data_IF_013876567764
#
_entry.id   IF_013876567764
#
_cell.length_a   1.000
_cell.length_b   1.000
_cell.length_c   1.000
_cell.angle_alpha   90.00
_cell.angle_beta   90.00
_cell.angle_gamma   90.00
#
_symmetry.space_group_name_H-M   'P 1'
#
loop_
_entity.id
_entity.type
_entity.pdbx_description
1 polymer ?
#
# COMPACT_ATOMS: atom_id res chain seq x y z
N UNK A 1 -38.08 -17.00 -1.08
CA UNK A 1 -38.40 -16.83 -2.98
C UNK A 1 -39.90 -18.01 -2.99
N UNK A 2 -41.07 -16.70 -3.41
CA UNK A 2 -42.27 -17.41 -3.88
C UNK A 2 -42.43 -18.45 -4.83
N UNK A 3 -41.11 -19.07 -5.56
CA UNK A 3 -41.59 -20.31 -6.33
C UNK A 3 -41.06 -21.38 -5.89
N UNK A 4 -39.70 -21.72 -5.12
CA UNK A 4 -38.70 -22.61 -4.47
C UNK A 4 -39.21 -22.24 -3.11
N UNK A 5 -39.55 -21.33 -2.33
CA UNK A 5 -40.24 -21.41 -0.74
C UNK A 5 -38.66 -21.53 -0.40
N UNK A 6 -37.21 -21.01 -0.75
CA UNK A 6 -36.14 -21.17 -0.21
C UNK A 6 -35.90 -19.41 0.16
N UNK A 7 -35.38 -19.15 1.41
CA UNK A 7 -35.06 -18.39 2.45
C UNK A 7 -34.05 -17.70 2.02
N UNK A 8 -33.60 -16.60 2.45
CA UNK A 8 -31.77 -16.05 2.50
C UNK A 8 -31.79 -16.51 3.79
N UNK A 9 -32.43 -16.71 5.00
CA UNK A 9 -32.10 -17.32 5.72
C UNK A 9 -31.07 -19.07 6.15
N UNK A 10 -31.81 -19.60 5.17
CA UNK A 10 -31.00 -20.94 4.71
C UNK A 10 -29.95 -20.67 4.14
N UNK A 11 -30.47 -20.02 2.90
CA UNK A 11 -29.13 -19.89 1.79
C UNK A 11 -28.71 -19.08 1.46
N UNK A 12 -27.34 -18.56 2.81
CA UNK A 12 -27.17 -16.93 2.51
C UNK A 12 -26.57 -16.43 1.19
N UNK A 13 -26.33 -17.29 0.46
CA UNK A 13 -25.72 -16.89 -0.87
C UNK A 13 -27.04 -16.67 -1.89
N UNK A 14 -28.32 -17.02 -1.64
CA UNK A 14 -29.24 -16.58 -2.30
C UNK A 14 -29.55 -15.18 -2.77
N UNK A 15 -28.97 -15.35 -3.57
CA UNK A 15 -29.37 -13.54 -4.72
C UNK A 15 -30.79 -13.64 -5.04
N UNK A 16 -31.88 -12.63 -4.11
CA UNK A 16 -33.10 -12.07 -4.71
C UNK A 16 -33.06 -10.87 -5.65
N UNK A 17 -33.92 -11.27 -6.57
CA UNK A 17 -34.23 -10.20 -7.31
C UNK A 17 -35.50 -9.74 -7.65
N UNK A 18 -35.67 -8.05 -7.94
CA UNK A 18 -37.19 -7.56 -7.94
C UNK A 18 -37.44 -7.65 -9.31
N UNK A 19 -38.60 -7.75 -9.60
CA UNK A 19 -39.36 -7.65 -10.90
C UNK A 19 -40.15 -6.27 -11.23
N UNK A 20 -40.09 -5.81 -12.66
CA UNK A 20 -41.10 -4.35 -12.87
C UNK A 20 -42.16 -4.46 -12.13
N UNK A 21 -42.90 -5.35 -11.70
CA UNK A 21 -44.57 -5.88 -11.21
C UNK A 21 -44.09 -5.96 -9.39
N UNK A 22 -42.88 -5.53 -9.05
CA UNK A 22 -42.55 -5.58 -7.53
C UNK A 22 -42.62 -7.08 -6.75
N UNK A 23 -42.49 -8.38 -7.67
CA UNK A 23 -42.18 -8.76 -6.82
C UNK A 23 -40.75 -9.83 -6.62
N UNK A 24 -40.24 -10.40 -5.42
CA UNK A 24 -39.43 -10.89 -5.27
C UNK A 24 -38.99 -12.65 -6.08
N UNK A 25 -38.28 -12.97 -6.82
CA UNK A 25 -37.55 -14.27 -6.93
C UNK A 25 -36.07 -14.72 -7.02
N UNK A 26 -36.07 -15.48 -6.60
CA UNK A 26 -34.42 -15.86 -6.23
C UNK A 26 -34.44 -16.47 -7.98
N UNK A 27 -32.67 -15.83 -8.12
CA UNK A 27 -31.65 -15.85 -9.56
C UNK A 27 -32.01 -17.48 -10.02
N UNK A 28 -31.78 -18.50 -9.65
CA UNK A 28 -32.03 -19.87 -10.12
C UNK A 28 -33.96 -20.20 -10.97
N UNK A 29 -34.83 -19.45 -9.83
CA UNK A 29 -36.02 -19.20 -10.37
C UNK A 29 -36.66 -18.73 -11.77
N UNK A 30 -35.77 -17.27 -11.51
CA UNK A 30 -35.63 -16.60 -12.87
C UNK A 30 -35.63 -17.41 -14.18
N UNK A 31 -34.00 -18.32 -13.96
CA UNK A 31 -33.42 -19.03 -15.24
C UNK A 31 -34.09 -19.64 -15.52
N UNK A 32 -34.88 -20.45 -14.67
CA UNK A 32 -35.81 -21.78 -15.06
C UNK A 32 -37.23 -21.29 -15.92
N UNK A 33 -37.96 -20.04 -15.52
CA UNK A 33 -39.14 -19.52 -15.67
C UNK A 33 -38.81 -18.61 -16.89
N UNK A 34 -37.77 -17.76 -17.00
CA UNK A 34 -37.77 -16.87 -18.21
C UNK A 34 -36.66 -17.14 -19.36
N UNK A 35 -35.73 -18.49 -18.68
CA UNK A 35 -34.67 -18.70 -19.84
C UNK A 35 -35.30 -19.08 -21.15
N UNK A 36 -36.36 -19.73 -21.61
CA UNK A 36 -37.07 -19.87 -22.32
C UNK A 36 -37.53 -18.73 -23.38
N UNK A 37 -37.77 -17.56 -22.67
CA UNK A 37 -38.26 -16.18 -23.56
C UNK A 37 -39.13 -15.73 -22.35
N UNK A 38 -40.11 -15.09 -22.92
CA UNK A 38 -40.59 -13.84 -21.83
C UNK A 38 -41.54 -14.91 -21.34
N UNK A 39 -42.15 -14.79 -20.35
CA UNK A 39 -42.85 -15.57 -19.71
C UNK A 39 -43.84 -14.54 -18.48
N UNK A 40 -45.15 -15.14 -18.12
CA UNK A 40 -45.90 -14.24 -17.10
C UNK A 40 -45.82 -14.69 -15.71
N UNK A 41 -45.28 -13.41 -15.11
CA UNK A 41 -44.98 -13.45 -13.68
C UNK A 41 -46.24 -14.87 -12.88
N UNK A 42 -45.18 -15.04 -11.90
CA UNK A 42 -46.50 -16.42 -11.27
C UNK A 42 -47.46 -15.73 -10.02
N UNK A 43 -47.24 -14.33 -9.91
CA UNK A 43 -48.00 -13.83 -9.05
C UNK A 43 -49.38 -12.97 -9.43
N UNK A 44 -48.81 -12.07 -10.33
CA UNK A 44 -49.19 -11.03 -11.12
C UNK A 44 -49.61 -11.21 -12.67
N UNK A 45 -49.28 -12.46 -12.99
CA UNK A 45 -49.23 -12.79 -14.52
C UNK A 45 -49.06 -11.86 -15.53
N UNK A 46 -48.25 -10.91 -15.68
CA UNK A 46 -47.81 -9.84 -16.09
C UNK A 46 -46.57 -10.42 -16.98
N UNK A 47 -46.25 -10.15 -18.29
CA UNK A 47 -45.32 -10.69 -18.74
C UNK A 47 -43.74 -9.94 -19.30
N UNK A 48 -43.22 -11.03 -18.53
CA UNK A 48 -41.79 -10.58 -18.29
C UNK A 48 -40.75 -10.68 -18.84
N UNK A 49 -39.60 -9.98 -19.38
CA UNK A 49 -38.55 -10.60 -19.23
C UNK A 49 -37.19 -10.85 -18.48
N UNK A 50 -36.01 -12.18 -18.54
CA UNK A 50 -35.14 -12.24 -17.42
C UNK A 50 -34.24 -10.84 -17.30
N UNK A 51 -34.16 -10.24 -18.45
CA UNK A 51 -33.13 -8.74 -18.13
C UNK A 51 -33.76 -7.59 -17.66
N UNK A 52 -35.43 -8.10 -17.32
CA UNK A 52 -36.26 -6.62 -16.49
C UNK A 52 -35.68 -7.04 -14.77
N UNK A 53 -35.35 -8.43 -14.57
CA UNK A 53 -35.20 -8.79 -12.74
C UNK A 53 -34.03 -7.52 -12.54
N UNK A 54 -34.26 -6.75 -11.36
CA UNK A 54 -33.08 -6.01 -10.88
C UNK A 54 -32.25 -6.49 -9.58
N UNK A 55 -31.31 -6.35 -9.15
CA UNK A 55 -30.92 -6.44 -7.73
C UNK A 55 -31.66 -5.98 -6.63
N UNK A 56 -32.29 -6.17 -5.65
CA UNK A 56 -32.83 -5.26 -4.37
C UNK A 56 -31.96 -4.64 -3.78
N UNK A 57 -32.18 -3.19 -4.06
CA UNK A 57 -31.12 -2.41 -2.69
C UNK A 57 -31.56 -2.08 -1.52
N UNK A 58 -33.37 -1.51 -1.26
CA UNK A 58 -33.75 -1.54 -0.17
C UNK A 58 -35.03 -2.88 0.23
N UNK A 59 -34.82 -3.10 1.67
CA UNK A 59 -35.72 -4.33 2.40
C UNK A 59 -37.03 -4.02 1.82
N UNK A 60 -37.75 -3.12 1.88
CA UNK A 60 -38.65 -2.70 1.66
C UNK A 60 -39.26 -2.17 -0.10
N UNK A 61 -40.40 -3.30 -0.60
CA UNK A 61 -40.82 -3.03 -2.14
C UNK A 61 -41.50 -1.73 -2.25
N UNK A 62 -42.34 -0.81 -1.24
CA UNK A 62 -42.98 0.15 -1.07
C UNK A 62 -41.71 1.03 -1.53
N UNK A 63 -40.72 0.98 -0.84
CA UNK A 63 -39.75 2.15 -1.27
C UNK A 63 -39.42 2.19 -2.23
N UNK A 64 -38.76 0.97 -2.95
CA UNK A 64 -38.40 0.78 -4.36
C UNK A 64 -39.10 1.03 -5.37
N UNK A 65 -40.60 1.07 -4.90
CA UNK A 65 -41.49 1.35 -6.02
C UNK A 65 -41.35 2.92 -6.54
N UNK A 66 -41.65 3.48 -5.18
CA UNK A 66 -41.77 5.15 -5.03
C UNK A 66 -40.32 5.90 -5.47
N UNK A 67 -39.28 5.10 -5.13
CA UNK A 67 -37.45 5.45 -5.77
C UNK A 67 -37.80 5.33 -7.23
N UNK A 68 -38.17 4.70 -7.90
CA UNK A 68 -38.19 3.80 -9.05
C UNK A 68 -39.11 5.09 -9.91
N UNK A 69 -40.01 5.31 -9.27
CA UNK A 69 -41.42 6.40 -9.92
C UNK A 69 -40.82 8.28 -9.92
N UNK A 70 -39.89 8.16 -8.40
CA UNK A 70 -39.13 9.60 -8.43
C UNK A 70 -38.21 9.72 -9.27
N UNK A 71 -37.40 8.62 -9.74
CA UNK A 71 -36.76 9.17 -10.94
C UNK A 71 -36.91 8.91 -11.91
N UNK A 72 -38.51 8.11 -12.01
CA UNK A 72 -39.16 8.67 -13.59
C UNK A 72 -39.40 10.00 -13.75
N UNK A 73 -40.38 10.13 -12.91
CA UNK A 73 -40.46 11.76 -12.62
C UNK A 73 -39.47 12.75 -12.70
N UNK A 74 -38.52 12.80 -11.91
CA UNK A 74 -37.66 13.73 -12.15
C UNK A 74 -36.56 13.81 -13.36
N UNK A 75 -36.54 12.71 -14.26
CA UNK A 75 -36.11 12.95 -14.98
C UNK A 75 -36.91 13.86 -16.49
N UNK A 76 -38.47 14.12 -16.47
CA UNK A 76 -39.43 14.62 -16.93
C UNK A 76 -39.09 16.27 -16.05
N UNK A 77 -39.82 16.62 -15.07
CA UNK A 77 -39.41 17.54 -14.43
C UNK A 77 -38.42 17.76 -13.72
N UNK A 78 -37.25 18.49 -14.69
CA UNK A 78 -35.95 18.67 -14.46
C UNK A 78 -35.71 20.22 -14.39
N UNK A 79 -36.90 20.97 -14.27
CA UNK A 79 -36.92 22.43 -13.96
C UNK A 79 -36.22 22.86 -12.74
N UNK A 80 -34.72 24.12 -12.34
CA UNK A 80 -34.97 24.18 -11.67
C UNK A 80 -35.28 25.80 -10.80
N UNK A 81 -35.16 26.15 -9.41
CA UNK A 81 -35.46 27.63 -8.87
C UNK A 81 -34.96 28.67 -10.11
N UNK A 82 -34.05 28.73 -10.74
CA UNK A 82 -33.55 29.40 -11.43
C UNK A 82 -34.37 30.11 -12.88
N UNK A 83 -35.12 28.85 -13.23
CA UNK A 83 -36.39 29.13 -14.32
C UNK A 83 -37.05 29.85 -13.98
N UNK A 84 -37.51 29.94 -12.48
CA UNK A 84 -38.67 30.47 -12.11
C UNK A 84 -38.44 32.08 -11.67
N UNK A 85 -39.75 32.82 -12.04
CA UNK A 85 -39.21 34.19 -11.64
C UNK A 85 -39.61 34.61 -10.27
N UNK A 86 -40.14 33.61 -9.42
CA UNK A 86 -40.41 34.01 -8.18
C UNK A 86 -40.55 32.34 -7.33
N UNK A 87 -39.95 32.49 -5.92
CA UNK A 87 -40.00 31.03 -5.46
C UNK A 87 -41.15 30.62 -5.17
N UNK A 88 -42.51 31.49 -4.64
CA UNK A 88 -43.67 30.53 -5.06
C UNK A 88 -44.12 29.55 -6.15
N UNK A 89 -43.76 30.02 -7.70
CA UNK A 89 -44.05 29.34 -8.60
C UNK A 89 -43.49 28.38 -8.02
N UNK A 90 -41.94 28.36 -7.95
CA UNK A 90 -41.09 27.27 -7.94
C UNK A 90 -42.01 26.21 -6.75
N UNK A 91 -42.07 26.73 -5.55
CA UNK A 91 -42.95 25.94 -4.71
C UNK A 91 -44.02 24.86 -5.20
N UNK A 92 -45.32 25.91 -5.81
CA UNK A 92 -46.02 25.18 -6.38
C UNK A 92 -46.22 24.15 -7.19
N UNK A 93 -44.88 24.73 -8.32
CA UNK A 93 -44.70 23.17 -9.29
C UNK A 93 -43.81 22.41 -8.74
N UNK A 94 -43.27 22.20 -7.65
CA UNK A 94 -42.80 21.14 -6.66
C UNK A 94 -43.99 20.28 -6.29
N UNK A 95 -45.15 20.65 -5.57
CA UNK A 95 -46.46 19.88 -5.06
C UNK A 95 -47.12 19.72 -6.18
N UNK A 96 -47.21 20.00 -7.10
CA UNK A 96 -47.57 19.68 -8.69
C UNK A 96 -46.63 18.35 -9.05
N UNK A 97 -45.34 18.46 -8.67
CA UNK A 97 -44.72 17.16 -9.51
C UNK A 97 -44.77 16.07 -8.09
N UNK A 98 -45.26 16.31 -6.76
CA UNK A 98 -45.30 15.32 -5.76
C UNK A 98 -46.56 14.95 -5.57
N UNK A 99 -47.68 15.38 -6.36
CA UNK A 99 -49.29 14.96 -6.53
C UNK A 99 -49.27 13.86 -7.37
N UNK A 100 -48.71 14.56 -9.05
CA UNK A 100 -48.33 13.59 -9.96
C UNK A 100 -47.50 12.42 -9.47
N UNK A 101 -46.37 12.33 -8.30
CA UNK A 101 -45.76 11.01 -7.62
C UNK A 101 -46.32 10.32 -6.95
N UNK A 102 -47.41 10.90 -6.19
CA UNK A 102 -48.19 10.24 -5.18
C UNK A 102 -49.43 9.47 -5.63
N UNK A 103 -49.93 10.06 -6.87
CA UNK A 103 -51.09 9.27 -7.71
C UNK A 103 -50.48 8.22 -8.56
N UNK A 104 -49.00 8.39 -9.14
CA UNK A 104 -48.55 7.07 -9.55
C UNK A 104 -48.47 5.49 -8.76
N UNK A 105 -47.99 6.55 -7.40
CA UNK A 105 -47.42 5.16 -6.40
C UNK A 105 -48.83 4.71 -6.01
N UNK A 106 -49.62 5.59 -5.68
CA UNK A 106 -51.16 4.91 -4.77
C UNK A 106 -52.39 4.25 -5.98
N UNK A 107 -51.62 4.43 -7.46
CA UNK A 107 -52.31 3.88 -8.61
C UNK A 107 -53.76 4.66 -8.80
N UNK A 108 -54.09 5.64 -8.33
CA UNK A 108 -55.17 6.33 -8.81
C UNK A 108 -54.51 7.48 -9.63
N UNK A 109 -56.28 7.29 -10.75
CA UNK A 109 -56.00 8.28 -11.74
C UNK A 109 -54.74 8.29 -13.08
N UNK A 110 -54.04 7.05 -13.25
CA UNK A 110 -52.73 6.74 -13.75
C UNK A 110 -52.98 7.00 -14.70
N UNK A 111 -53.87 7.13 -15.81
CA UNK A 111 -54.39 7.34 -17.22
C UNK A 111 -54.28 8.67 -17.31
N UNK A 112 -54.58 9.46 -16.45
CA UNK A 112 -54.58 11.06 -16.55
C UNK A 112 -53.40 11.53 -16.07
N UNK A 113 -52.92 10.70 -15.37
CA UNK A 113 -51.89 11.13 -14.41
C UNK A 113 -50.47 10.77 -15.60
N UNK A 114 -50.11 10.19 -16.81
CA UNK A 114 -49.55 9.84 -17.25
C UNK A 114 -50.03 10.59 -19.06
N UNK A 115 -50.86 10.98 -19.05
CA UNK A 115 -51.46 12.17 -20.17
C UNK A 115 -50.83 13.17 -19.66
N UNK A 116 -50.92 13.61 -18.63
CA UNK A 116 -50.07 15.31 -17.82
C UNK A 116 -48.69 14.73 -18.47
N UNK A 117 -48.21 13.72 -17.74
CA UNK A 117 -46.54 13.72 -17.72
C UNK A 117 -46.36 13.80 -19.49
N UNK A 118 -46.69 12.67 -20.40
CA UNK A 118 -46.83 13.05 -21.43
C UNK A 118 -46.64 14.47 -22.33
N UNK A 119 -47.81 15.14 -22.54
CA UNK A 119 -48.38 16.40 -22.58
C UNK A 119 -47.41 17.37 -22.19
N UNK A 120 -46.67 17.25 -21.10
CA UNK A 120 -45.79 18.42 -20.33
C UNK A 120 -43.76 17.49 -20.95
N UNK A 121 -44.21 16.71 -21.07
CA UNK A 121 -43.07 16.11 -21.91
C UNK A 121 -42.53 16.42 -23.29
N UNK A 122 -43.73 16.55 -24.13
CA UNK A 122 -43.74 16.87 -25.51
C UNK A 122 -44.00 18.33 -25.68
N UNK A 123 -44.17 19.20 -24.84
CA UNK A 123 -44.41 20.81 -24.91
C UNK A 123 -42.72 21.26 -23.93
N UNK A 124 -42.14 20.29 -23.52
CA UNK A 124 -40.60 20.88 -22.81
C UNK A 124 -40.11 19.91 -23.53
N UNK A 125 -40.00 19.58 -24.37
CA UNK A 125 -38.75 18.56 -24.72
C UNK A 125 -37.48 19.19 -24.93
N UNK A 126 -37.24 20.29 -25.07
CA UNK A 126 -36.22 21.14 -25.52
C UNK A 126 -35.43 21.79 -24.36
N UNK A 127 -36.37 22.31 -23.56
CA UNK A 127 -35.68 22.29 -21.93
C UNK A 127 -35.18 21.42 -21.57
N UNK A 128 -36.33 20.31 -21.38
CA UNK A 128 -35.99 19.21 -20.48
C UNK A 128 -34.28 18.45 -21.05
N UNK A 129 -34.11 18.77 -22.20
CA UNK A 129 -32.77 17.99 -22.71
C UNK A 129 -31.72 18.70 -22.83
N UNK A 130 -32.31 20.20 -22.69
CA UNK A 130 -30.29 21.61 -22.20
C UNK A 130 -30.26 21.00 -20.98
N UNK A 131 -31.37 20.70 -19.73
CA UNK A 131 -31.24 20.74 -18.66
C UNK A 131 -30.70 19.28 -17.93
N UNK A 132 -31.03 17.90 -18.85
CA UNK A 132 -30.32 17.31 -19.02
C UNK A 132 -28.99 17.12 -19.05
N UNK A 133 -28.63 17.82 -20.28
CA UNK A 133 -27.11 18.12 -20.76
C UNK A 133 -26.29 18.95 -19.78
N UNK A 134 -26.92 20.14 -19.37
CA UNK A 134 -26.22 21.16 -18.37
C UNK A 134 -26.24 19.90 -16.46
N UNK A 135 -26.84 19.15 -16.18
CA UNK A 135 -26.94 18.27 -15.48
C UNK A 135 -25.83 17.35 -15.59
N UNK A 136 -25.32 16.54 -16.98
CA UNK A 136 -24.36 15.57 -16.99
C UNK A 136 -23.32 16.24 -17.40
N UNK A 137 -23.03 17.74 -17.74
CA UNK A 137 -21.72 17.90 -17.32
C UNK A 137 -21.11 18.52 -16.20
N UNK A 138 -22.31 19.19 -15.25
CA UNK A 138 -22.22 19.56 -14.19
C UNK A 138 -21.52 18.42 -13.04
N UNK A 139 -21.83 17.14 -13.54
CA UNK A 139 -21.83 15.54 -12.61
C UNK A 139 -20.35 15.22 -13.18
N UNK A 140 -19.85 14.96 -14.79
CA UNK A 140 -18.57 15.28 -15.11
C UNK A 140 -17.78 15.95 -14.52
N UNK A 141 -17.43 17.10 -14.42
CA UNK A 141 -16.81 18.67 -13.84
C UNK A 141 -16.95 17.72 -11.89
N UNK A 142 -17.72 17.55 -11.39
CA UNK A 142 -17.61 16.83 -10.01
C UNK A 142 -16.97 15.89 -9.72
N UNK A 143 -17.33 14.89 -10.53
CA UNK A 143 -15.97 13.44 -10.56
C UNK A 143 -15.19 14.02 -10.93
N UNK A 144 -14.67 14.77 -12.01
CA UNK A 144 -13.25 15.05 -11.80
C UNK A 144 -12.63 16.05 -11.19
N UNK A 145 -13.31 16.73 -9.80
CA UNK A 145 -12.92 17.15 -8.95
C UNK A 145 -12.70 16.03 -7.77
N UNK A 146 -13.76 15.22 -7.49
CA UNK A 146 -13.54 14.15 -6.78
C UNK A 146 -12.18 13.21 -6.89
N UNK A 147 -11.73 13.17 -7.94
CA UNK A 147 -10.56 12.12 -8.78
C UNK A 147 -9.12 12.89 -8.24
N UNK A 148 -9.56 14.22 -8.38
CA UNK A 148 -8.25 15.22 -8.04
C UNK A 148 -7.64 15.21 -6.69
N UNK A 149 -8.97 15.02 -5.75
CA UNK A 149 -9.18 15.30 -4.14
C UNK A 149 -8.84 14.03 -3.86
N UNK A 150 -8.91 12.29 -4.62
CA UNK A 150 -8.50 11.54 -4.28
C UNK A 150 -6.91 11.14 -4.37
N UNK A 151 -6.69 11.40 -5.21
CA UNK A 151 -4.84 11.59 -5.71
C UNK A 151 -4.44 12.69 -4.88
N UNK A 152 -4.94 13.66 -4.34
CA UNK A 152 -3.86 14.26 -3.26
C UNK A 152 -4.36 13.96 -2.14
N UNK A 153 -4.77 13.31 -1.90
CA UNK A 153 -5.13 12.54 -0.56
C UNK A 153 -4.24 10.82 -0.63
N UNK A 154 -3.99 10.59 -1.77
CA UNK A 154 -3.43 9.42 -1.77
C UNK A 154 -1.94 9.75 -1.90
N UNK A 155 -1.22 11.13 -2.45
CA UNK A 155 0.61 11.60 -2.37
C UNK A 155 0.44 12.08 -1.36
N UNK A 156 -0.45 12.34 -0.47
CA UNK A 156 -0.02 12.92 0.90
C UNK A 156 0.41 11.71 1.79
N UNK A 157 -0.73 10.54 1.93
CA UNK A 157 -0.57 9.55 2.40
C UNK A 157 0.66 8.98 1.70
N UNK A 158 1.09 8.74 0.74
CA UNK A 158 2.51 8.33 0.74
C UNK A 158 3.57 9.33 1.09
N UNK A 159 3.65 10.30 1.08
CA UNK A 159 4.96 11.62 1.98
C UNK A 159 4.57 11.14 3.33
N UNK A 160 3.82 10.86 4.32
CA UNK A 160 3.38 10.44 5.45
C UNK A 160 3.91 9.40 5.70
N UNK A 161 4.01 8.49 5.02
CA UNK A 161 4.69 7.24 5.15
C UNK A 161 6.02 7.28 4.89
N UNK A 162 6.68 7.70 3.66
CA UNK A 162 8.09 8.19 3.81
C UNK A 162 8.47 8.85 4.52
N UNK A 163 8.05 9.68 5.14
CA UNK A 163 8.68 10.58 6.37
C UNK A 163 8.75 9.69 7.51
N UNK A 164 7.73 8.75 8.12
CA UNK A 164 7.91 7.63 8.80
C UNK A 164 8.74 6.81 8.79
N UNK A 165 9.61 6.10 7.30
CA UNK A 165 10.46 5.45 6.65
C UNK A 165 11.55 5.82 7.17
N UNK A 166 11.50 7.04 6.63
CA UNK A 166 13.00 8.22 6.79
C UNK A 166 13.57 8.55 8.42
N UNK A 167 12.90 8.39 9.43
CA UNK A 167 12.57 8.75 11.02
C UNK A 167 12.83 7.25 11.33
N UNK A 168 12.18 6.07 10.87
CA UNK A 168 13.14 4.99 11.46
C UNK A 168 14.21 4.51 10.90
N UNK A 169 14.41 4.94 9.65
CA UNK A 169 15.48 4.47 9.17
C UNK A 169 16.67 5.53 9.89
N UNK A 170 16.87 6.45 10.29
CA UNK A 170 17.70 7.62 11.57
C UNK A 170 17.62 6.95 12.41
N UNK A 171 16.27 6.77 12.79
CA UNK A 171 16.72 6.23 14.35
C UNK A 171 17.59 4.47 14.20
N UNK A 172 17.45 3.91 13.44
CA UNK A 172 18.00 2.57 13.60
C UNK A 172 19.70 3.14 13.18
N UNK A 173 20.12 4.10 11.98
CA UNK A 173 21.39 4.47 12.15
C UNK A 173 21.68 5.38 13.57
N UNK A 174 21.57 5.55 13.88
CA UNK A 174 21.76 6.77 15.17
C UNK A 174 22.19 5.69 16.44
N UNK A 175 21.14 4.54 16.47
CA UNK A 175 21.48 3.38 17.53
C UNK A 175 22.66 2.63 16.93
N UNK A 176 23.01 1.98 15.80
CA UNK A 176 24.28 1.58 15.34
C UNK A 176 24.96 2.51 15.39
N UNK A 177 25.62 3.43 15.32
CA UNK A 177 26.35 4.57 15.18
C UNK A 177 26.71 4.79 16.94
N UNK A 178 25.85 4.94 17.77
CA UNK A 178 26.08 4.81 19.24
C UNK A 178 26.44 3.48 19.74
N UNK A 179 25.97 2.08 19.17
CA UNK A 179 26.86 0.90 19.20
C UNK A 179 28.06 0.75 19.10
N UNK A 180 28.66 1.48 17.95
CA UNK A 180 29.90 1.04 17.10
C UNK A 180 31.11 2.64 18.44
N UNK A 181 29.79 4.01 18.92
CA UNK A 181 31.24 4.47 19.74
C UNK A 181 31.55 3.65 20.95
N UNK A 182 30.96 3.62 21.22
CA UNK A 182 30.49 2.23 22.56
C UNK A 182 31.45 1.05 22.55
N UNK A 183 31.34 0.27 20.91
CA UNK A 183 32.52 -0.73 21.04
C UNK A 183 33.54 0.15 20.58
N UNK A 184 34.05 1.19 20.32
CA UNK A 184 35.54 1.80 19.76
C UNK A 184 35.78 2.07 21.76
N UNK A 185 35.42 2.52 22.34
CA UNK A 185 35.68 3.06 23.57
C UNK A 185 36.51 1.95 24.62
N UNK A 186 35.43 0.83 24.21
CA UNK A 186 35.75 -0.42 24.46
C UNK A 186 37.58 -1.05 24.36
N UNK A 187 37.70 -0.81 22.89
CA UNK A 187 38.57 -1.40 22.56
C UNK A 187 39.59 -0.57 22.36
N UNK A 188 39.22 0.77 22.78
CA UNK A 188 40.57 1.74 23.39
C UNK A 188 41.03 1.62 25.11
N UNK A 189 40.17 0.91 25.57
CA UNK A 189 40.29 1.32 27.04
C UNK A 189 41.15 -0.66 26.95
N UNK A 190 40.91 -1.77 26.34
CA UNK A 190 42.09 -2.97 26.30
C UNK A 190 42.86 -2.59 25.39
N UNK A 191 42.94 -1.70 24.48
CA UNK A 191 44.38 -1.31 24.22
C UNK A 191 45.15 -0.66 25.01
N UNK A 192 44.95 -0.12 25.62
CA UNK A 192 45.67 1.06 27.16
C UNK A 192 45.80 0.32 27.53
N UNK A 193 45.15 -0.98 28.28
CA UNK A 193 45.55 -1.74 29.37
C UNK A 193 46.55 -3.11 29.04
N UNK A 194 46.56 -3.61 27.67
CA UNK A 194 47.17 -4.36 27.17
C UNK A 194 49.06 -3.65 26.90
N UNK A 195 48.83 -2.49 26.56
CA UNK A 195 49.84 -1.95 26.31
C UNK A 195 50.34 -1.63 28.01
N UNK A 196 49.85 -1.35 29.20
CA UNK A 196 50.03 -0.87 30.05
C UNK A 196 50.84 -1.70 30.90
N UNK A 197 50.35 -3.71 30.91
CA UNK A 197 50.97 -4.82 31.03
C UNK A 197 52.03 -5.09 30.27
N UNK A 198 52.43 -4.47 29.06
CA UNK A 198 53.12 -4.89 28.39
C UNK A 198 54.63 -4.23 29.23
N UNK A 199 54.05 -2.59 29.38
CA UNK A 199 55.10 -1.61 29.89
C UNK A 199 55.58 -2.37 31.38
N UNK A 200 54.51 -2.87 32.15
CA UNK A 200 55.13 -3.52 33.74
C UNK A 200 56.01 -4.60 33.34
N UNK A 201 56.01 -5.89 32.62
CA UNK A 201 56.73 -6.26 32.10
C UNK A 201 57.83 -6.41 31.52
N UNK A 202 57.88 -5.25 31.25
CA UNK A 202 59.69 -4.56 30.49
C UNK A 202 59.89 -4.20 31.72
N UNK A 203 59.42 -3.26 32.17
CA UNK A 203 60.24 -3.09 34.07
C UNK A 203 60.10 -4.08 35.10
N UNK A 204 59.70 -5.21 35.02
CA UNK A 204 60.01 -6.19 35.50
C UNK A 204 61.20 -6.91 34.98
N UNK A 205 60.96 -7.48 33.42
CA UNK A 205 62.06 -7.85 33.04
C UNK A 205 63.78 -6.80 33.16
N UNK A 206 63.51 -5.63 33.07
CA UNK A 206 64.27 -4.91 33.36
C UNK A 206 64.85 -5.29 34.48
N UNK A 207 64.10 -5.25 35.64
CA UNK A 207 64.53 -5.34 37.32
C UNK A 207 65.15 -6.77 36.86
N UNK A 208 64.87 -7.70 37.17
CA UNK A 208 65.38 -9.66 36.77
C UNK A 208 66.79 -9.29 36.44
N UNK A 209 66.61 -8.76 34.98
CA UNK A 209 67.84 -8.16 34.42
C UNK A 209 69.12 -7.73 34.92
N UNK A 210 68.53 -6.51 35.74
CA UNK A 210 69.54 -6.05 36.75
C UNK A 210 69.95 -6.41 37.79
N UNK A 211 69.06 -7.15 38.44
CA UNK A 211 69.99 -7.88 39.72
C UNK A 211 70.49 -9.84 39.54
N UNK A 212 69.69 -10.06 37.62
CA UNK A 212 70.65 -11.07 37.59
C UNK A 212 71.73 -10.91 37.01
N UNK A 213 72.02 -9.40 36.52
CA UNK A 213 73.36 -8.94 36.06
C UNK A 213 74.61 -8.71 37.44
N UNK A 214 73.92 -8.56 38.83
CA UNK A 214 74.35 -8.13 39.86
C UNK A 214 75.05 -9.69 40.15
N UNK A 215 74.32 -10.64 40.08
CA UNK A 215 74.53 -12.35 40.94
C UNK A 215 75.30 -13.47 40.04
N UNK A 216 76.18 -12.07 38.71
CA UNK A 216 77.34 -12.62 38.12
C UNK A 216 78.65 -11.92 38.03
N UNK A 217 78.32 -11.01 38.87
CA UNK A 217 79.97 -10.25 39.07
C UNK A 217 80.46 -10.58 40.34
N UNK A 218 80.07 -12.21 40.89
CA UNK A 218 81.28 -12.52 41.96
C UNK A 218 81.49 -13.86 41.70
N UNK A 219 82.13 -14.18 40.27
CA UNK A 219 83.00 -15.29 40.00
C UNK A 219 84.15 -15.07 39.37
N UNK A 220 85.10 -14.46 39.50
CA UNK A 220 86.64 -14.97 38.59
C UNK A 220 87.64 -14.60 39.58
N UNK A 221 88.31 -15.15 39.90
CA UNK A 221 90.01 -15.35 40.44
C UNK A 221 90.09 -15.87 39.65
N UNK A 222 92.04 -15.53 39.32
CA UNK A 222 92.17 -16.29 37.89
C UNK A 222 93.25 -17.48 38.52
N UNK A 223 93.74 -18.30 37.77
CA UNK A 223 94.65 -20.00 37.42
C UNK A 223 95.78 -19.31 37.95
N UNK A 224 95.54 -20.75 38.28
CA UNK A 224 97.13 -21.41 38.13
C UNK A 224 97.09 -23.15 37.58
N UNK A 225 98.01 -23.47 36.77
CA UNK A 225 98.80 -24.30 36.40
C UNK A 225 97.85 -26.35 36.12
N UNK A 226 98.26 -26.90 35.19
CA UNK A 226 98.86 -27.38 34.66
C UNK A 226 97.97 -28.99 34.21
N UNK A 227 97.58 -29.84 33.23
CA UNK A 227 97.73 -30.94 32.65
C UNK A 227 96.79 -31.72 32.57
N UNK A 228 95.72 -31.98 31.49
CA UNK A 228 95.86 -32.99 30.47
C UNK A 228 95.09 -33.04 29.14
N UNK A 229 95.74 -33.41 28.13
CA UNK A 229 95.48 -33.29 26.92
C UNK A 229 94.38 -34.69 26.25
N UNK A 230 93.72 -35.08 25.35
CA UNK A 230 92.96 -34.51 24.80
C UNK A 230 92.02 -35.31 23.55
N UNK A 231 91.08 -34.05 22.83
CA UNK A 231 89.97 -35.15 21.96
C UNK A 231 88.95 -35.97 22.41
N UNK A 232 87.44 -35.24 21.61
CA UNK A 232 87.31 -35.23 20.81
C UNK A 232 86.04 -34.31 20.32
N UNK A 233 85.60 -33.92 18.82
CA UNK A 233 85.10 -32.83 18.73
C UNK A 233 84.32 -34.18 17.57
N UNK A 234 82.96 -33.59 17.71
CA UNK A 234 82.11 -33.79 16.06
C UNK A 234 80.98 -33.83 16.54
N UNK A 235 80.11 -33.06 15.65
CA UNK A 235 79.79 -32.03 14.22
C UNK A 235 78.32 -31.82 14.23
N UNK A 236 78.53 -30.49 13.39
CA UNK A 236 77.28 -30.07 13.34
C UNK A 236 76.01 -30.97 12.93
N UNK A 237 74.30 -30.76 12.89
CA UNK A 237 73.48 -30.85 12.27
C UNK A 237 72.76 -29.22 12.20
N UNK A 238 72.20 -29.29 10.98
CA UNK A 238 71.31 -28.70 10.57
C UNK A 238 70.15 -29.27 10.05
N UNK A 239 69.40 -28.72 11.12
CA UNK A 239 68.02 -29.56 10.36
C UNK A 239 66.99 -28.66 10.23
N UNK A 240 67.38 -27.90 9.01
CA UNK A 240 65.94 -27.92 8.45
C UNK A 240 65.65 -28.48 8.45
N UNK A 241 64.45 -28.67 8.98
CA UNK A 241 62.64 -29.31 8.44
C UNK A 241 62.15 -28.04 8.63
N UNK A 242 61.05 -27.82 7.47
CA UNK A 242 60.17 -28.35 6.76
C UNK A 242 58.84 -28.50 7.48
N UNK A 243 57.69 -27.43 7.28
CA UNK A 243 57.23 -27.06 6.23
C UNK A 243 54.72 -27.52 6.33
N UNK A 244 54.31 -26.75 5.61
CA UNK A 244 54.24 -26.52 4.68
C UNK A 244 53.09 -26.64 4.32
N UNK A 245 52.25 -25.39 3.52
CA UNK A 245 51.27 -25.50 2.56
C UNK A 245 50.48 -26.53 2.54
N UNK A 246 49.00 -25.65 2.12
CA UNK A 246 48.00 -26.30 1.22
C UNK A 246 46.72 -25.17 1.67
N UNK A 247 46.78 -23.67 1.35
CA UNK A 247 46.38 -23.78 -0.62
C UNK A 247 46.76 -22.38 -1.93
N UNK A 248 47.90 -22.58 -2.27
CA UNK A 248 47.47 -22.17 -3.53
C UNK A 248 46.57 -22.30 -4.51
N UNK A 249 45.90 -20.84 -5.31
CA UNK A 249 45.58 -21.15 -6.36
C UNK A 249 45.95 -19.45 -7.07
N UNK A 250 46.52 -19.46 -7.16
CA UNK A 250 47.24 -18.78 -9.03
C UNK A 250 46.19 -17.26 -8.78
N UNK A 251 46.92 -16.27 -8.64
CA UNK A 251 47.81 -15.47 -9.76
C UNK A 251 46.92 -15.60 -11.03
N UNK A 252 46.80 -14.41 -11.75
CA UNK A 252 46.45 -13.83 -13.22
C UNK A 252 46.35 -12.37 -13.17
N UNK A 253 47.45 -11.65 -13.73
CA UNK A 253 46.77 -10.43 -14.77
C UNK A 253 46.16 -9.04 -14.39
N UNK A 254 46.81 -8.11 -14.70
CA UNK A 254 48.09 -7.07 -15.21
C UNK A 254 48.06 -5.42 -14.81
N UNK A 255 48.92 -5.08 -14.74
CA UNK A 255 49.25 -3.50 -15.18
C UNK A 255 48.53 -2.79 -14.67
N UNK A 256 49.24 -1.91 -13.53
CA UNK A 256 49.74 -0.63 -14.13
C UNK A 256 49.50 0.64 -14.63
N UNK A 257 49.90 1.51 -13.54
CA UNK A 257 49.56 3.19 -14.17
C UNK A 257 49.02 3.33 -15.38
N UNK A 258 47.74 5.04 -15.06
CA UNK A 258 48.43 6.29 -14.00
C UNK A 258 47.62 6.98 -14.80
N UNK A 259 47.28 8.22 -13.91
CA UNK A 259 47.28 9.21 -14.52
C UNK A 259 45.52 10.10 -14.85
N UNK A 260 45.44 11.04 -14.02
CA UNK A 260 45.40 12.51 -14.04
C UNK A 260 44.46 13.39 -14.87
N UNK A 261 43.11 14.43 -13.98
CA UNK A 261 43.08 15.52 -14.82
C UNK A 261 42.53 15.61 -16.04
N UNK A 262 40.90 16.60 -15.80
CA UNK A 262 40.48 16.93 -16.68
C UNK A 262 38.95 17.90 -16.44
N UNK A 263 39.47 19.10 -16.14
CA UNK A 263 38.59 20.21 -16.25
C UNK A 263 37.78 20.44 -17.64
N UNK A 264 37.08 20.62 -17.83
CA UNK A 264 35.92 21.25 -18.87
C UNK A 264 34.65 21.84 -19.15
N UNK A 265 34.87 23.31 -18.50
CA UNK A 265 33.94 24.16 -18.89
C UNK A 265 33.81 24.40 -20.34
N UNK A 266 32.45 24.55 -20.36
CA UNK A 266 32.13 25.11 -21.90
C UNK A 266 30.87 25.60 -22.26
N UNK A 267 30.56 26.74 -22.52
CA UNK A 267 29.55 27.64 -23.35
C UNK A 267 29.27 27.24 -24.77
N UNK A 268 28.47 27.14 -24.90
CA UNK A 268 28.04 28.35 -26.49
C UNK A 268 27.29 28.38 -27.47
N UNK A 269 26.05 28.76 -27.85
CA UNK A 269 25.67 28.65 -29.01
C UNK A 269 24.26 27.56 -29.39
#
# INVERSE_FOLDING_TARGET
CPVCKSDKYLTPNLKLLVSPCFHKMCESCIDRLFGSGPAPCPMCHLVLRRNQFMSQIFEDLAVEKEVRIRKRVAKVFNKRPEDFPSLRLYNDFLEEVEDITFNLMNDVDVAETEAKINAYEMENKDSIAANQARMANENRFQSYQEELQKQEKEHRREEYMQQLEDERRQKEQEKTDLIKELVNGHIEEEEENEMGLLMLLVVVFLFYFYVGVHQQISSSRPCNATICRPQTIISIKTTNRFTSKHIITIWTIDNALMDHFGHGYGRGR
#
